data_IF_756992318494
#
_entry.id   IF_756992318494
#
_cell.length_a   1.000
_cell.length_b   1.000
_cell.length_c   1.000
_cell.angle_alpha   90.00
_cell.angle_beta   90.00
_cell.angle_gamma   90.00
#
_symmetry.space_group_name_H-M   'P 1'
#
loop_
_entity.id
_entity.type
_entity.pdbx_description
1 polymer ?
#
# COMPACT_ATOMS: atom_id res chain seq x y z
N UNK A 1 -4.38 19.90 10.19
CA UNK A 1 -4.48 21.02 9.37
C UNK A 1 -3.31 21.12 9.49
N UNK A 2 -2.80 21.75 7.76
CA UNK A 2 -1.44 21.64 7.38
C UNK A 2 -1.51 23.24 7.15
N UNK A 3 -1.48 24.01 8.17
CA UNK A 3 -0.69 25.07 8.45
C UNK A 3 -0.86 26.26 7.09
N UNK A 4 -1.79 26.33 6.03
CA UNK A 4 -1.75 27.35 4.92
C UNK A 4 -3.25 28.04 4.99
N UNK A 5 -2.37 29.61 5.37
CA UNK A 5 -3.54 30.64 5.46
C UNK A 5 -3.65 30.98 3.70
N UNK A 6 -4.69 31.43 3.41
CA UNK A 6 -4.94 31.86 1.90
C UNK A 6 -4.36 32.95 1.77
N UNK A 7 -4.47 34.06 3.22
CA UNK A 7 -3.97 35.48 3.20
C UNK A 7 -2.86 36.20 3.58
N UNK A 8 -1.84 35.02 3.73
CA UNK A 8 -0.84 35.00 4.77
C UNK A 8 0.40 33.48 4.46
N UNK A 9 0.75 33.72 3.36
CA UNK A 9 1.98 33.08 2.88
C UNK A 9 3.42 33.07 3.68
N UNK A 10 3.63 31.84 4.04
CA UNK A 10 5.00 31.84 5.01
C UNK A 10 6.21 32.42 3.86
N UNK A 11 7.25 33.60 4.53
CA UNK A 11 8.30 33.60 3.54
C UNK A 11 9.04 32.40 3.66
N UNK A 12 9.61 32.25 2.38
CA UNK A 12 10.37 32.02 1.35
C UNK A 12 11.73 30.98 2.29
N UNK A 13 12.26 31.99 3.10
CA UNK A 13 13.54 31.91 3.92
C UNK A 13 13.63 30.59 5.12
N UNK A 14 12.49 29.64 4.87
CA UNK A 14 12.69 28.41 5.80
C UNK A 14 12.20 27.06 4.65
N UNK A 15 12.27 27.31 3.32
CA UNK A 15 11.98 26.20 2.51
C UNK A 15 13.33 25.05 2.39
N UNK A 16 13.23 23.87 3.36
CA UNK A 16 14.21 23.37 2.65
C UNK A 16 13.88 22.20 1.39
N UNK A 17 14.59 23.33 0.29
CA UNK A 17 14.27 22.10 -0.39
C UNK A 17 15.20 21.09 -0.94
N UNK A 18 15.14 19.94 -0.98
CA UNK A 18 15.97 18.49 -1.49
C UNK A 18 15.44 17.30 -0.36
N UNK A 19 15.67 15.88 -0.63
CA UNK A 19 15.79 15.25 0.12
C UNK A 19 15.84 15.03 1.53
N UNK A 20 15.91 16.34 2.15
CA UNK A 20 15.81 17.32 3.68
C UNK A 20 15.02 17.41 4.44
N UNK A 21 13.46 17.72 3.10
CA UNK A 21 12.73 18.36 3.55
C UNK A 21 11.62 17.18 4.48
N UNK A 22 11.59 15.43 4.22
CA UNK A 22 11.08 14.89 4.92
C UNK A 22 12.07 14.81 6.21
N UNK A 23 11.26 15.23 7.31
CA UNK A 23 11.49 14.79 8.51
C UNK A 23 11.06 13.51 9.06
N UNK A 24 11.64 12.26 9.53
CA UNK A 24 11.21 11.48 10.07
C UNK A 24 10.13 11.78 11.24
N UNK A 25 9.51 13.02 11.47
CA UNK A 25 8.00 13.05 11.66
C UNK A 25 6.94 12.81 11.03
N UNK A 26 7.12 13.52 9.57
CA UNK A 26 6.46 13.90 8.63
C UNK A 26 6.56 12.63 7.46
N UNK A 27 7.40 11.45 7.73
CA UNK A 27 7.88 10.21 6.90
C UNK A 27 6.70 9.65 7.61
N UNK A 28 6.61 9.12 9.17
CA UNK A 28 5.47 8.48 9.65
C UNK A 28 3.67 9.00 9.40
N UNK A 29 3.59 10.34 9.64
CA UNK A 29 2.59 10.92 8.80
C UNK A 29 1.73 10.45 7.72
N UNK A 30 3.13 10.30 6.39
CA UNK A 30 2.93 9.88 5.03
C UNK A 30 2.72 7.91 4.96
N UNK A 31 3.46 7.42 5.71
CA UNK A 31 2.60 5.77 5.89
C UNK A 31 1.70 5.84 6.94
N UNK A 32 1.12 6.32 7.45
CA UNK A 32 -0.05 6.30 8.48
C UNK A 32 -1.30 6.25 7.63
N UNK A 33 -0.61 7.64 7.13
CA UNK A 33 -1.68 8.11 5.77
C UNK A 33 -2.37 6.99 4.87
N UNK A 34 -1.20 6.76 4.39
CA UNK A 34 -1.15 5.87 2.69
C UNK A 34 -2.19 3.97 3.57
N UNK A 35 -1.42 3.75 4.50
CA UNK A 35 -1.67 2.54 4.90
C UNK A 35 -3.49 2.76 5.30
N UNK A 36 -3.72 3.98 5.73
CA UNK A 36 -5.04 3.80 6.43
C UNK A 36 -5.88 3.84 5.21
N UNK A 37 -5.79 4.59 3.94
CA UNK A 37 -5.98 4.56 2.60
C UNK A 37 -6.00 3.55 2.01
N UNK A 38 -5.33 2.95 2.07
CA UNK A 38 -5.05 1.89 1.06
C UNK A 38 -5.33 0.13 1.41
N UNK A 39 -5.07 0.38 3.09
CA UNK A 39 -5.99 -0.30 3.98
C UNK A 39 -7.41 -0.41 4.18
N UNK A 40 -8.02 0.17 3.96
CA UNK A 40 -9.33 0.43 3.73
C UNK A 40 -10.20 -0.09 2.94
N UNK A 41 -10.20 -1.64 2.84
CA UNK A 41 -11.05 -2.24 1.64
C UNK A 41 -12.68 -1.87 1.70
N UNK A 42 -13.23 -0.85 2.36
CA UNK A 42 -14.67 -0.23 2.39
C UNK A 42 -14.89 0.65 1.26
N UNK A 43 -13.60 1.35 0.71
CA UNK A 43 -13.14 2.43 -0.27
C UNK A 43 -13.64 1.71 -1.84
N UNK A 44 -14.72 2.70 -2.34
CA UNK A 44 -14.30 1.95 -4.11
C UNK A 44 -13.32 1.51 -4.94
N UNK A 45 -12.19 2.49 -4.24
CA UNK A 45 -11.37 2.04 -5.62
C UNK A 45 -10.14 1.18 -4.86
N UNK A 46 -10.06 0.98 -3.17
CA UNK A 46 -9.76 -0.65 -2.73
C UNK A 46 -10.61 -2.00 -3.25
N UNK A 47 -12.08 -1.67 -3.00
CA UNK A 47 -12.73 -2.39 -4.15
C UNK A 47 -12.46 -3.13 -5.31
N UNK A 48 -11.97 -2.10 -5.95
CA UNK A 48 -12.09 -2.18 -7.50
C UNK A 48 -10.29 -2.81 -7.65
N UNK A 49 -9.12 -2.17 -6.52
CA UNK A 49 -8.27 -3.23 -6.68
C UNK A 49 -8.48 -4.95 -6.50
N UNK A 50 -9.11 -5.08 -5.32
CA UNK A 50 -9.17 -6.48 -4.94
C UNK A 50 -10.04 -7.16 -5.77
N UNK A 51 -11.12 -6.68 -6.28
CA UNK A 51 -11.86 -7.62 -7.47
C UNK A 51 -10.69 -7.41 -9.12
N UNK A 52 -10.26 -7.19 -8.84
CA UNK A 52 -9.27 -7.33 -9.67
C UNK A 52 -7.81 -8.02 -9.70
N UNK A 53 -7.73 -8.24 -8.63
CA UNK A 53 -7.06 -9.67 -7.82
C UNK A 53 -7.69 -10.16 -8.31
N UNK A 54 -9.16 -10.81 -7.65
CA UNK A 54 -9.80 -12.02 -7.42
C UNK A 54 -10.03 -12.45 -9.44
N UNK A 55 -9.99 -11.27 -10.00
CA UNK A 55 -10.42 -11.51 -11.63
C UNK A 55 -8.95 -12.07 -12.19
N UNK A 56 -7.92 -12.32 -11.71
CA UNK A 56 -6.69 -12.95 -12.16
C UNK A 56 -6.35 -14.83 -12.07
N UNK A 57 -7.23 -15.22 -11.24
CA UNK A 57 -7.59 -16.63 -10.83
C UNK A 57 -8.22 -16.61 -10.08
N UNK A 58 -8.61 -18.35 -10.32
CA UNK A 58 -9.48 -18.68 -8.81
C UNK A 58 -8.82 -19.04 -7.82
N UNK A 59 -7.70 -19.29 -7.73
CA UNK A 59 -6.48 -18.94 -6.91
C UNK A 59 -5.32 -18.76 -7.26
N UNK A 60 -4.72 -17.58 -6.01
CA UNK A 60 -3.49 -16.85 -6.45
C UNK A 60 -2.47 -17.96 -5.16
N UNK A 61 -1.04 -18.12 -5.71
CA UNK A 61 -0.17 -18.21 -5.23
C UNK A 61 0.22 -17.23 -4.73
N UNK A 62 0.93 -17.00 -3.29
CA UNK A 62 1.48 -16.02 -2.44
C UNK A 62 2.20 -15.07 -3.33
N UNK A 63 3.30 -15.77 -4.25
CA UNK A 63 4.28 -14.84 -5.02
C UNK A 63 3.31 -13.74 -6.26
N UNK A 64 2.24 -15.19 -6.89
CA UNK A 64 1.42 -14.16 -7.92
C UNK A 64 0.48 -12.99 -6.78
N UNK A 65 -0.37 -13.21 -5.88
CA UNK A 65 -0.64 -12.28 -5.01
C UNK A 65 0.10 -10.97 -4.61
N UNK A 66 1.25 -11.41 -4.72
CA UNK A 66 2.10 -9.62 -3.87
C UNK A 66 2.69 -9.12 -5.61
N UNK A 67 2.98 -10.17 -6.28
CA UNK A 67 3.24 -9.11 -7.49
C UNK A 67 1.83 -8.73 -8.09
N UNK A 68 0.94 -9.33 -8.20
CA UNK A 68 -0.51 -8.27 -8.29
C UNK A 68 -0.84 -7.15 -7.45
N UNK A 69 -0.57 -7.49 -6.22
CA UNK A 69 -0.56 -6.17 -5.32
C UNK A 69 0.14 -5.24 -5.77
N UNK A 70 1.65 -4.96 -6.17
CA UNK A 70 2.74 -3.87 -6.40
C UNK A 70 1.98 -3.33 -7.81
N UNK A 71 1.64 -4.46 -8.55
CA UNK A 71 1.08 -3.88 -9.63
C UNK A 71 -0.14 -3.06 -10.01
N UNK A 72 -1.20 -3.30 -8.67
CA UNK A 72 -2.01 -2.38 -8.65
C UNK A 72 -2.00 -0.98 -8.04
N UNK A 73 -1.22 -0.88 -6.82
CA UNK A 73 -0.36 0.30 -6.10
C UNK A 73 -0.32 0.78 -7.15
N UNK A 74 1.24 1.20 -7.80
CA UNK A 74 1.71 1.86 -8.51
C UNK A 74 2.70 1.73 -9.65
N UNK A 75 2.28 0.39 -10.15
CA UNK A 75 3.57 -0.61 -10.51
C UNK A 75 4.79 -0.12 -9.72
N UNK A 76 5.26 -0.55 -8.64
CA UNK A 76 6.36 -0.43 -7.80
C UNK A 76 6.90 -1.47 -7.61
N UNK A 77 8.37 -1.23 -8.22
CA UNK A 77 9.33 -1.87 -8.20
C UNK A 77 10.07 -2.00 -6.83
N UNK A 78 9.85 -2.93 -6.53
CA UNK A 78 10.69 -3.21 -4.98
C UNK A 78 11.94 -4.50 -5.26
N UNK A 79 12.87 -3.56 -4.23
CA UNK A 79 14.13 -4.39 -4.02
C UNK A 79 13.66 -6.33 -3.73
N UNK A 80 14.76 -7.15 -4.13
CA UNK A 80 14.68 -8.87 -3.87
C UNK A 80 14.19 -8.78 -2.34
N UNK A 81 15.11 -8.53 -1.18
CA UNK A 81 14.87 -8.60 0.10
C UNK A 81 13.28 -7.79 0.32
N UNK A 82 12.96 -6.98 0.50
CA UNK A 82 11.67 -6.54 0.26
C UNK A 82 10.45 -7.22 -0.43
N UNK A 83 10.54 -7.78 -1.51
CA UNK A 83 9.75 -8.53 -2.29
C UNK A 83 9.81 -10.03 -1.66
N UNK A 84 11.02 -9.96 -0.83
CA UNK A 84 10.95 -11.97 -0.27
C UNK A 84 10.46 -11.30 0.98
N UNK A 85 9.91 -10.93 1.83
CA UNK A 85 9.48 -10.42 3.22
C UNK A 85 7.58 -10.52 3.07
N UNK A 86 7.13 -9.61 2.22
CA UNK A 86 6.41 -9.41 1.48
C UNK A 86 5.75 -10.92 0.79
N UNK A 87 6.51 -11.89 0.29
CA UNK A 87 5.90 -13.33 -0.40
C UNK A 87 5.96 -13.80 1.01
N UNK A 88 6.88 -14.58 2.00
CA UNK A 88 6.96 -14.60 3.26
C UNK A 88 5.87 -14.69 4.06
N UNK A 89 5.56 -13.12 4.22
CA UNK A 89 4.06 -12.84 4.80
C UNK A 89 3.11 -13.94 4.21
N UNK A 90 2.96 -13.36 3.24
CA UNK A 90 1.65 -13.92 2.23
C UNK A 90 1.98 -15.14 2.36
N UNK A 91 2.64 -15.99 1.99
CA UNK A 91 2.72 -17.58 2.44
C UNK A 91 2.51 -18.24 3.96
N UNK A 92 2.65 -17.79 4.99
CA UNK A 92 2.34 -17.81 6.15
C UNK A 92 0.22 -18.37 6.40
N UNK A 93 -0.47 -17.41 5.25
CA UNK A 93 -1.62 -17.61 5.28
C UNK A 93 -1.90 -18.97 4.06
N UNK A 94 -0.54 -19.20 3.39
CA UNK A 94 -0.91 -19.60 1.99
C UNK A 94 -1.81 -19.19 0.71
N UNK A 95 -2.03 -20.14 0.04
CA UNK A 95 -2.78 -19.86 -0.90
C UNK A 95 -4.32 -18.79 -0.97
N UNK A 96 -4.28 -17.56 -1.55
CA UNK A 96 -5.75 -17.13 -1.99
C UNK A 96 -6.79 -17.96 -2.82
N UNK A 97 -7.90 -17.87 -2.49
CA UNK A 97 -8.91 -18.19 -3.29
C UNK A 97 -10.78 -17.59 -2.53
N UNK A 98 -11.41 -17.60 -3.67
CA UNK A 98 -12.52 -16.74 -3.42
C UNK A 98 -13.96 -17.11 -3.87
N UNK A 99 -14.08 -18.77 -4.06
CA UNK A 99 -14.89 -19.40 -4.70
C UNK A 99 -16.17 -19.68 -3.36
N UNK A 100 -16.03 -18.58 -2.01
CA UNK A 100 -16.91 -18.81 -0.99
C UNK A 100 -17.05 -17.23 -0.67
N UNK A 101 -18.05 -16.87 0.03
CA UNK A 101 -18.22 -15.74 0.68
C UNK A 101 -17.20 -15.31 1.93
N UNK A 102 -16.58 -16.14 2.28
CA UNK A 102 -16.20 -16.58 3.34
C UNK A 102 -14.09 -16.47 3.04
N UNK A 103 -14.17 -16.70 1.64
CA UNK A 103 -13.04 -16.70 0.90
C UNK A 103 -12.59 -15.67 0.51
N UNK A 104 -13.83 -14.81 0.23
CA UNK A 104 -13.62 -13.40 -0.40
C UNK A 104 -13.35 -12.42 0.58
N UNK A 105 -14.23 -12.35 1.97
CA UNK A 105 -13.96 -11.78 3.12
C UNK A 105 -12.20 -11.96 3.42
N UNK A 106 -11.81 -13.28 3.27
CA UNK A 106 -10.33 -13.36 3.88
C UNK A 106 -9.58 -13.08 2.45
N UNK A 107 -9.43 -12.99 1.43
CA UNK A 107 -9.27 -12.78 0.63
C UNK A 107 -8.77 -11.25 0.43
N UNK A 108 -10.13 -10.27 0.89
CA UNK A 108 -10.64 -8.78 0.62
C UNK A 108 -9.20 -8.15 2.26
N UNK A 109 -9.48 -8.85 3.39
CA UNK A 109 -8.66 -8.21 4.22
C UNK A 109 -7.49 -8.72 4.11
N UNK A 110 -6.61 -9.47 3.17
CA UNK A 110 -5.73 -9.80 2.88
C UNK A 110 -4.48 -9.09 2.29
N UNK A 111 -5.69 -9.14 0.92
CA UNK A 111 -5.51 -7.94 0.06
C UNK A 111 -4.95 -6.21 1.00
N UNK A 112 -6.14 -5.78 1.69
CA UNK A 112 -5.95 -4.99 2.89
C UNK A 112 -4.41 -4.18 3.54
N UNK A 113 -4.29 -5.97 4.12
CA UNK A 113 -3.13 -5.98 4.69
C UNK A 113 -2.26 -5.94 3.64
N UNK A 114 -1.57 -6.53 3.41
CA UNK A 114 -0.69 -6.54 2.10
C UNK A 114 -0.22 -5.10 1.27
N UNK A 115 -1.40 -4.45 1.16
CA UNK A 115 -1.36 -2.79 0.45
C UNK A 115 -0.88 -2.30 1.67
N UNK A 116 -1.14 -2.24 2.85
CA UNK A 116 -0.56 -1.66 3.86
C UNK A 116 0.60 -1.65 4.75
N UNK A 117 1.30 -3.05 4.15
CA UNK A 117 2.61 -3.82 4.33
C UNK A 117 3.61 -2.63 2.80
N UNK A 118 2.59 -2.80 1.74
CA UNK A 118 3.49 -2.06 0.51
C UNK A 118 3.50 -0.30 1.15
N UNK A 119 2.51 -0.03 1.30
CA UNK A 119 2.33 1.61 1.87
C UNK A 119 3.73 1.98 2.80
N UNK A 120 4.35 1.06 3.98
CA UNK A 120 5.21 1.54 4.94
C UNK A 120 6.61 0.61 3.92
N UNK A 121 6.82 0.18 3.00
CA UNK A 121 7.83 0.12 2.57
C UNK A 121 9.00 1.39 1.70
N UNK A 122 9.91 1.38 1.98
CA UNK A 122 11.03 2.63 1.70
C UNK A 122 10.69 2.57 -0.18
N UNK A 123 10.15 2.31 -0.74
CA UNK A 123 10.18 1.67 -2.50
C UNK A 123 8.89 2.76 -2.61
N UNK A 124 7.28 2.55 -2.10
CA UNK A 124 6.58 3.23 -1.74
C UNK A 124 6.77 4.41 -1.40
N UNK A 125 7.23 5.20 -0.22
CA UNK A 125 7.33 6.30 -0.04
C UNK A 125 8.74 7.05 -0.10
N UNK A 126 9.49 6.70 -1.57
CA UNK A 126 10.32 7.45 -1.85
C UNK A 126 10.22 7.92 -3.04
N UNK A 127 9.68 6.42 -4.09
CA UNK A 127 9.06 6.78 -5.56
C UNK A 127 8.55 8.47 -5.96
#
# INVERSE_FOLDING_TARGET
YMGMDLMNPPTVEGWHTGREWIDSGTLVERINYAGDLLGNTELPGVKAMVNRLMNQGKTLSPEVFVDGCLDLIGPITVDEGTRNELVAHAQRSGDLRHGSSAEETEFTRRTGEMFQMIAATAEFQFE
#
